data_IF_518209135535
#
_entry.id   IF_518209135535
#
_cell.length_a   1.000
_cell.length_b   1.000
_cell.length_c   1.000
_cell.angle_alpha   90.00
_cell.angle_beta   90.00
_cell.angle_gamma   90.00
#
_symmetry.space_group_name_H-M   'P 1'
#
loop_
_entity.id
_entity.type
_entity.pdbx_description
1 polymer ?
#
# COMPACT_ATOMS: atom_id res chain seq x y z
N UNK A 1 -14.33 -8.81 -42.79
CA UNK A 1 -13.94 -10.10 -42.59
C UNK A 1 -13.82 -10.83 -41.25
N UNK A 2 -15.04 -11.01 -40.47
CA UNK A 2 -14.25 -11.61 -39.22
C UNK A 2 -13.76 -12.84 -38.97
N UNK A 3 -12.57 -12.77 -38.21
CA UNK A 3 -11.49 -13.80 -38.39
C UNK A 3 -12.37 -15.05 -38.25
N UNK A 4 -12.42 -16.16 -39.07
CA UNK A 4 -13.51 -17.27 -39.24
C UNK A 4 -11.97 -18.29 -38.35
N UNK A 5 -10.77 -18.17 -38.19
CA UNK A 5 -9.59 -18.94 -37.49
C UNK A 5 -9.81 -19.68 -36.50
N UNK A 6 -10.66 -18.70 -35.45
CA UNK A 6 -11.03 -19.04 -34.36
C UNK A 6 -12.11 -19.86 -33.90
N UNK A 7 -13.05 -20.16 -35.21
CA UNK A 7 -14.34 -21.31 -35.16
C UNK A 7 -13.54 -22.72 -35.05
N UNK A 8 -12.73 -23.08 -35.48
CA UNK A 8 -11.82 -24.37 -35.70
C UNK A 8 -11.24 -24.70 -33.94
N UNK A 9 -10.93 -24.04 -33.03
CA UNK A 9 -10.06 -24.33 -31.50
C UNK A 9 -11.71 -24.13 -31.02
N UNK A 10 -11.34 -25.53 -29.91
CA UNK A 10 -12.04 -26.28 -29.05
C UNK A 10 -11.80 -25.93 -27.51
N UNK A 11 -12.08 -25.23 -26.43
CA UNK A 11 -12.40 -24.69 -25.37
C UNK A 11 -11.80 -26.23 -24.63
N UNK A 12 -10.26 -26.48 -24.29
CA UNK A 12 -10.94 -27.97 -23.36
C UNK A 12 -11.23 -27.45 -22.08
N UNK A 13 -11.12 -29.14 -21.84
CA UNK A 13 -12.20 -29.62 -20.83
C UNK A 13 -10.80 -29.02 -19.04
N UNK A 14 -11.51 -28.37 -18.04
CA UNK A 14 -10.61 -28.07 -17.22
C UNK A 14 -10.83 -25.99 -17.26
N UNK A 15 -10.48 -25.85 -18.54
CA UNK A 15 -10.49 -23.95 -19.26
C UNK A 15 -11.58 -24.09 -17.74
N UNK A 16 -10.99 -22.24 -17.24
CA UNK A 16 -12.06 -21.75 -16.85
C UNK A 16 -12.41 -20.49 -18.02
N UNK A 17 -13.85 -20.77 -17.65
CA UNK A 17 -14.74 -19.87 -18.86
C UNK A 17 -15.53 -19.25 -18.08
N UNK A 18 -15.87 -17.66 -18.87
CA UNK A 18 -16.59 -16.40 -18.36
C UNK A 18 -18.22 -16.78 -19.41
N UNK A 19 -19.41 -16.07 -18.55
CA UNK A 19 -20.53 -16.35 -19.17
C UNK A 19 -20.94 -14.67 -20.17
N UNK A 20 -21.06 -14.40 -21.79
CA UNK A 20 -20.56 -13.23 -21.82
C UNK A 20 -22.52 -12.79 -21.88
N UNK A 21 -23.26 -13.50 -22.05
CA UNK A 21 -24.93 -13.57 -21.65
C UNK A 21 -25.55 -13.92 -20.34
N UNK A 22 -26.26 -13.25 -19.24
CA UNK A 22 -26.89 -14.42 -18.62
C UNK A 22 -27.60 -15.37 -19.55
N UNK A 23 -27.89 -16.49 -18.55
CA UNK A 23 -28.62 -17.69 -19.40
C UNK A 23 -29.79 -18.31 -17.99
N UNK A 24 -30.73 -19.01 -18.37
CA UNK A 24 -31.91 -19.40 -17.59
C UNK A 24 -31.52 -20.67 -17.38
N UNK A 25 -31.38 -20.73 -15.97
CA UNK A 25 -31.01 -22.39 -15.34
C UNK A 25 -32.69 -23.17 -16.10
N UNK A 26 -32.31 -24.37 -16.46
CA UNK A 26 -33.25 -25.20 -16.58
C UNK A 26 -33.29 -26.24 -15.13
N UNK A 27 -35.51 -26.01 -15.51
CA UNK A 27 -36.10 -26.44 -14.31
C UNK A 27 -36.29 -25.59 -12.92
N UNK A 28 -35.27 -24.43 -13.17
CA UNK A 28 -35.30 -23.16 -11.94
C UNK A 28 -35.81 -21.74 -12.13
N UNK A 29 -37.16 -21.19 -11.14
CA UNK A 29 -36.87 -19.80 -11.48
C UNK A 29 -35.95 -18.85 -11.72
N UNK A 30 -34.85 -19.36 -11.95
CA UNK A 30 -33.75 -18.29 -11.64
C UNK A 30 -32.72 -18.14 -12.99
N UNK A 31 -32.02 -17.21 -13.08
CA UNK A 31 -31.06 -17.01 -13.83
C UNK A 31 -29.52 -16.93 -13.52
N UNK A 32 -28.58 -17.30 -14.48
CA UNK A 32 -26.94 -17.06 -13.85
C UNK A 32 -26.60 -15.73 -15.24
N UNK A 33 -26.00 -14.97 -14.00
CA UNK A 33 -26.15 -13.77 -14.32
C UNK A 33 -24.67 -13.83 -15.50
N UNK A 34 -24.63 -12.88 -16.20
CA UNK A 34 -23.66 -12.54 -17.13
C UNK A 34 -22.07 -12.22 -16.15
N UNK A 35 -21.00 -12.94 -16.95
CA UNK A 35 -19.70 -12.51 -16.09
C UNK A 35 -19.43 -13.63 -15.07
N UNK A 36 -20.26 -14.68 -14.67
CA UNK A 36 -20.17 -15.76 -13.92
C UNK A 36 -19.24 -16.87 -14.57
N UNK A 37 -18.31 -17.07 -13.54
CA UNK A 37 -17.15 -17.87 -14.19
C UNK A 37 -17.15 -19.67 -13.35
N UNK A 38 -17.53 -20.36 -14.57
CA UNK A 38 -17.65 -21.82 -14.92
C UNK A 38 -16.05 -22.45 -15.26
N UNK A 39 -15.76 -23.44 -15.08
CA UNK A 39 -14.57 -24.56 -15.41
C UNK A 39 -15.82 -25.28 -16.77
N UNK A 40 -15.10 -25.63 -18.11
CA UNK A 40 -15.43 -26.70 -18.99
C UNK A 40 -15.22 -27.93 -18.05
N UNK A 41 -16.80 -29.15 -18.09
CA UNK A 41 -16.43 -30.49 -18.09
C UNK A 41 -16.57 -30.92 -19.08
N UNK A 42 -17.48 -30.70 -20.23
CA UNK A 42 -17.03 -31.32 -21.17
C UNK A 42 -17.19 -30.50 -22.53
N UNK A 43 -16.34 -30.58 -23.03
CA UNK A 43 -16.06 -30.29 -24.68
C UNK A 43 -16.67 -30.65 -25.69
N UNK A 44 -17.31 -30.09 -26.55
CA UNK A 44 -17.86 -30.51 -27.98
C UNK A 44 -17.00 -30.64 -28.86
N UNK A 45 -17.22 -31.86 -29.65
CA UNK A 45 -16.18 -32.00 -30.99
C UNK A 45 -16.34 -31.01 -31.89
N UNK A 46 -17.08 -29.79 -31.79
CA UNK A 46 -16.75 -28.33 -32.32
C UNK A 46 -17.40 -27.64 -32.27
N UNK A 47 -17.33 -26.40 -32.52
CA UNK A 47 -18.08 -25.58 -31.79
C UNK A 47 -19.55 -25.10 -32.38
N UNK A 48 -19.99 -25.91 -33.29
CA UNK A 48 -21.97 -25.57 -33.20
C UNK A 48 -21.99 -26.24 -32.60
N UNK A 49 -21.78 -27.02 -31.55
CA UNK A 49 -22.45 -27.73 -30.30
C UNK A 49 -22.26 -26.56 -29.00
N UNK A 50 -23.08 -26.97 -27.92
CA UNK A 50 -22.74 -26.45 -26.42
C UNK A 50 -22.00 -27.32 -25.73
N UNK A 51 -20.69 -26.50 -24.90
CA UNK A 51 -19.99 -26.77 -24.13
C UNK A 51 -21.09 -27.42 -22.74
N UNK A 52 -20.47 -28.31 -22.03
CA UNK A 52 -20.87 -28.62 -20.57
C UNK A 52 -19.88 -27.94 -19.62
N UNK A 53 -20.67 -26.48 -18.63
CA UNK A 53 -19.67 -25.90 -17.77
C UNK A 53 -20.33 -26.12 -16.26
N UNK A 54 -19.50 -26.55 -15.66
CA UNK A 54 -19.99 -26.21 -14.25
C UNK A 54 -19.84 -25.08 -13.46
N UNK A 55 -20.32 -24.01 -12.71
CA UNK A 55 -19.91 -22.92 -11.70
C UNK A 55 -20.07 -23.40 -10.47
N UNK A 56 -19.11 -21.97 -10.10
CA UNK A 56 -18.70 -22.14 -8.98
C UNK A 56 -19.77 -22.35 -7.67
N UNK A 57 -21.08 -22.23 -7.85
CA UNK A 57 -22.37 -22.70 -7.41
C UNK A 57 -22.86 -24.25 -7.44
N UNK A 58 -21.90 -25.05 -8.09
CA UNK A 58 -22.10 -26.39 -8.17
C UNK A 58 -22.85 -27.09 -9.50
N UNK A 59 -23.64 -25.77 -10.15
CA UNK A 59 -24.71 -25.91 -11.12
C UNK A 59 -24.18 -25.82 -12.47
N UNK A 60 -24.63 -26.78 -13.38
CA UNK A 60 -23.97 -26.92 -14.49
C UNK A 60 -24.77 -26.63 -15.99
N UNK A 61 -24.30 -25.97 -16.86
CA UNK A 61 -25.31 -25.36 -17.92
C UNK A 61 -24.33 -26.06 -19.05
N UNK A 62 -25.57 -25.86 -20.53
CA UNK A 62 -24.92 -26.02 -21.37
C UNK A 62 -25.00 -24.43 -22.83
N UNK A 63 -23.48 -24.08 -22.47
CA UNK A 63 -23.46 -23.19 -23.06
C UNK A 63 -22.53 -23.03 -24.52
N UNK A 64 -23.20 -22.15 -25.67
CA UNK A 64 -22.98 -21.99 -27.01
C UNK A 64 -21.08 -21.55 -26.53
N UNK A 65 -20.13 -21.86 -27.56
CA UNK A 65 -18.99 -20.78 -28.02
C UNK A 65 -18.80 -19.74 -28.11
N UNK A 66 -19.58 -18.86 -28.84
CA UNK A 66 -20.16 -17.46 -28.75
C UNK A 66 -20.57 -17.23 -27.37
N UNK A 67 -20.56 -17.38 -26.41
CA UNK A 67 -21.46 -17.11 -25.02
C UNK A 67 -20.38 -16.84 -23.86
N UNK A 68 -19.02 -18.22 -24.61
CA UNK A 68 -18.05 -18.17 -23.19
C UNK A 68 -16.84 -16.99 -23.88
N UNK A 69 -16.25 -17.02 -22.84
CA UNK A 69 -14.76 -15.84 -22.88
C UNK A 69 -13.87 -17.08 -21.72
N UNK A 70 -12.90 -17.40 -22.22
CA UNK A 70 -11.45 -18.15 -21.72
C UNK A 70 -10.95 -17.28 -20.93
N UNK A 71 -11.26 -17.75 -19.49
CA UNK A 71 -10.30 -17.24 -18.35
C UNK A 71 -8.84 -17.53 -18.54
N UNK A 72 -7.73 -17.16 -18.78
CA UNK A 72 -6.53 -17.25 -18.39
C UNK A 72 -6.62 -17.77 -16.93
N UNK A 73 -6.95 -19.18 -15.92
CA UNK A 73 -6.43 -19.36 -15.10
C UNK A 73 -5.00 -19.08 -14.49
N UNK A 74 -4.53 -17.73 -14.35
CA UNK A 74 -3.31 -17.61 -13.31
C UNK A 74 -3.16 -19.04 -12.40
N UNK A 75 -2.55 -20.26 -12.79
CA UNK A 75 -1.68 -20.67 -12.04
C UNK A 75 -1.40 -20.27 -11.25
N UNK A 76 -1.74 -19.32 -9.84
CA UNK A 76 -1.01 -18.66 -9.17
C UNK A 76 -0.70 -19.53 -7.91
N UNK A 77 0.81 -19.94 -8.27
CA UNK A 77 1.27 -20.96 -6.51
C UNK A 77 0.84 -20.16 -5.39
N UNK A 78 0.86 -18.67 -5.43
CA UNK A 78 0.26 -17.82 -4.09
C UNK A 78 -1.08 -17.99 -3.44
N UNK A 79 -2.19 -19.01 -4.05
CA UNK A 79 -3.18 -19.13 -3.12
C UNK A 79 -2.59 -19.88 -1.90
N UNK A 80 -2.17 -20.52 -1.19
CA UNK A 80 -1.29 -21.25 0.02
C UNK A 80 -0.95 -20.66 0.87
N UNK A 81 -0.94 -19.29 0.70
CA UNK A 81 -1.18 -18.02 2.13
C UNK A 81 -1.99 -18.29 2.77
N UNK A 82 -1.00 -19.68 3.66
CA UNK A 82 -1.59 -19.37 5.34
C UNK A 82 -1.43 -18.28 5.85
N UNK A 83 -1.77 -17.72 7.48
CA UNK A 83 -1.35 -16.57 7.74
C UNK A 83 0.16 -16.80 8.21
N UNK A 84 1.04 -15.90 7.57
CA UNK A 84 2.43 -15.56 7.55
C UNK A 84 2.89 -16.52 8.60
N UNK A 85 4.10 -16.98 9.24
CA UNK A 85 4.94 -16.74 10.14
C UNK A 85 4.97 -15.70 11.05
N UNK A 86 4.86 -15.55 12.36
CA UNK A 86 5.11 -14.93 13.25
C UNK A 86 6.72 -13.79 12.52
N UNK A 87 7.09 -12.93 12.12
CA UNK A 87 7.83 -12.07 12.08
C UNK A 87 8.57 -11.38 12.89
N UNK A 88 7.98 -11.86 14.48
CA UNK A 88 8.66 -10.65 15.54
C UNK A 88 10.32 -10.96 15.62
N UNK A 89 10.39 -12.24 15.54
CA UNK A 89 11.66 -12.80 15.92
C UNK A 89 13.05 -12.30 14.57
N UNK A 90 12.53 -11.58 13.76
CA UNK A 90 12.95 -11.34 12.59
C UNK A 90 13.08 -9.58 12.44
N UNK A 91 11.99 -8.82 13.36
CA UNK A 91 12.44 -7.61 13.13
C UNK A 91 14.02 -7.09 14.06
N UNK A 92 14.34 -6.19 13.23
CA UNK A 92 15.37 -5.71 13.17
C UNK A 92 15.60 -4.14 13.49
N UNK A 93 14.25 -3.43 13.64
CA UNK A 93 14.30 -2.05 13.53
C UNK A 93 13.02 -1.76 14.22
N UNK A 94 12.05 -1.36 15.13
CA UNK A 94 10.95 -1.38 15.65
C UNK A 94 11.11 0.52 16.84
N UNK A 95 10.19 1.53 16.08
CA UNK A 95 9.91 2.72 16.86
C UNK A 95 8.13 2.66 17.14
N UNK A 96 8.26 3.74 18.03
CA UNK A 96 6.70 4.18 18.20
C UNK A 96 6.62 5.02 16.92
N UNK A 97 5.31 5.29 16.97
CA UNK A 97 4.54 6.43 15.45
C UNK A 97 3.53 7.11 16.30
N UNK A 98 2.80 8.18 15.54
CA UNK A 98 1.72 7.98 15.55
C UNK A 98 1.46 10.04 16.64
N UNK A 99 0.72 10.06 17.06
CA UNK A 99 0.16 11.40 18.17
C UNK A 99 1.48 11.01 19.05
N UNK A 100 2.08 10.03 19.77
CA UNK A 100 3.23 10.19 20.60
C UNK A 100 4.95 10.25 20.48
N UNK A 101 5.26 10.10 18.72
CA UNK A 101 5.93 10.55 18.19
C UNK A 101 5.95 11.65 17.72
N UNK A 102 4.60 12.62 17.94
CA UNK A 102 4.82 13.81 16.89
C UNK A 102 4.67 14.84 18.14
N UNK A 103 4.93 14.53 19.01
CA UNK A 103 4.61 15.31 20.36
C UNK A 103 3.03 16.15 20.54
N UNK A 104 2.15 15.01 20.18
CA UNK A 104 0.83 15.64 20.24
C UNK A 104 0.09 14.45 20.87
N UNK A 105 0.37 14.24 21.98
CA UNK A 105 -0.67 12.69 22.74
C UNK A 105 -0.69 13.45 23.46
N UNK A 106 -2.30 12.99 23.78
CA UNK A 106 -2.87 13.15 24.82
C UNK A 106 -3.74 12.20 25.47
N UNK A 107 -4.17 12.20 26.46
CA UNK A 107 -4.30 11.02 27.65
C UNK A 107 -5.35 9.67 26.51
N UNK A 108 -6.07 9.83 26.06
CA UNK A 108 -6.83 8.85 25.01
C UNK A 108 -6.06 8.60 23.98
N UNK A 109 -4.35 8.52 23.67
CA UNK A 109 -3.78 8.62 22.64
C UNK A 109 -3.51 6.45 22.40
N UNK A 110 -3.51 6.21 21.29
CA UNK A 110 -3.43 4.85 20.63
C UNK A 110 -1.71 5.04 20.69
N UNK A 111 -1.38 3.59 20.93
CA UNK A 111 0.02 3.12 20.97
C UNK A 111 0.36 2.64 19.29
N UNK A 112 0.85 3.35 18.26
CA UNK A 112 1.23 2.88 17.18
C UNK A 112 2.52 2.43 16.99
N UNK A 113 2.93 1.38 16.56
CA UNK A 113 4.40 0.58 16.32
C UNK A 113 4.31 0.26 15.28
N UNK A 114 5.85 0.73 14.60
CA UNK A 114 6.01 0.73 13.22
C UNK A 114 7.55 -0.41 13.10
N UNK A 115 7.71 -1.47 12.71
CA UNK A 115 9.17 -2.02 12.36
C UNK A 115 9.48 -2.78 10.58
N UNK A 116 10.33 -3.11 11.06
CA UNK A 116 11.44 -3.56 9.86
C UNK A 116 11.39 -4.81 9.88
N UNK A 117 11.13 -6.01 9.30
CA UNK A 117 11.99 -7.35 9.59
C UNK A 117 12.86 -7.46 8.45
N UNK A 118 13.57 -8.51 8.57
CA UNK A 118 14.95 -9.09 7.72
C UNK A 118 14.67 -10.64 7.53
N UNK A 119 13.63 -11.11 6.60
CA UNK A 119 13.19 -12.50 6.68
C UNK A 119 14.28 -13.50 6.79
N UNK A 120 14.64 -14.45 7.22
CA UNK A 120 15.79 -15.54 6.93
C UNK A 120 16.10 -15.93 5.74
N UNK A 121 17.43 -16.42 5.03
CA UNK A 121 17.70 -15.87 3.31
C UNK A 121 16.87 -17.62 2.95
N UNK A 122 16.43 -18.77 3.38
CA UNK A 122 15.14 -19.73 3.29
C UNK A 122 13.99 -18.78 2.48
N UNK A 123 13.40 -18.41 2.99
CA UNK A 123 12.11 -17.69 3.05
C UNK A 123 12.40 -16.66 2.23
N UNK A 124 13.32 -16.16 1.70
CA UNK A 124 13.65 -15.25 0.76
C UNK A 124 13.93 -15.78 -0.38
N UNK A 125 14.63 -16.96 -0.56
CA UNK A 125 14.91 -17.54 -1.73
C UNK A 125 13.33 -18.73 -2.62
N UNK A 126 12.70 -18.85 -0.93
CA UNK A 126 11.78 -20.13 -1.68
C UNK A 126 10.51 -19.49 -2.62
N UNK A 127 10.14 -20.40 -3.30
CA UNK A 127 8.53 -19.90 -4.17
C UNK A 127 7.53 -19.19 -3.25
N UNK A 128 7.42 -19.41 -2.20
CA UNK A 128 6.77 -18.94 -1.25
C UNK A 128 7.49 -18.11 -0.60
N UNK A 129 6.85 -16.45 -0.88
CA UNK A 129 7.74 -15.20 -0.27
C UNK A 129 7.25 -14.99 1.25
N UNK A 130 7.87 -14.53 1.76
CA UNK A 130 7.59 -14.04 3.51
C UNK A 130 6.58 -13.03 2.84
N UNK A 131 5.38 -12.80 3.80
CA UNK A 131 4.49 -11.60 3.80
C UNK A 131 5.34 -10.49 3.48
N UNK A 132 4.86 -9.66 2.36
CA UNK A 132 5.59 -8.11 2.50
C UNK A 132 5.48 -7.17 3.61
N UNK A 133 3.81 -7.40 4.18
CA UNK A 133 3.85 -6.60 5.34
C UNK A 133 2.96 -7.31 6.48
N UNK A 134 3.32 -7.35 7.89
CA UNK A 134 2.53 -8.25 8.81
C UNK A 134 1.97 -7.25 9.77
N UNK A 135 0.56 -7.53 10.30
CA UNK A 135 0.20 -6.25 11.06
C UNK A 135 -0.45 -7.51 12.12
N UNK A 136 -0.52 -6.91 13.27
CA UNK A 136 -1.00 -7.13 14.70
C UNK A 136 -1.70 -5.89 15.12
N UNK A 137 -2.88 -6.41 16.15
CA UNK A 137 -3.47 -5.48 17.02
C UNK A 137 -4.08 -6.19 18.45
N UNK A 138 -3.01 -5.88 19.49
CA UNK A 138 -3.29 -6.63 20.40
C UNK A 138 -3.11 -5.43 22.20
N UNK A 139 -3.72 -5.73 22.90
CA UNK A 139 -3.85 -4.85 23.85
C UNK A 139 -3.60 -3.10 23.91
N UNK A 140 -5.06 -2.71 22.79
CA UNK A 140 -4.62 -1.37 22.40
C UNK A 140 -3.35 -1.51 21.78
N UNK A 141 -2.27 -1.53 21.16
CA UNK A 141 -0.98 -1.19 20.33
C UNK A 141 -1.28 -1.78 19.17
N UNK A 142 -1.51 -0.95 17.91
CA UNK A 142 -1.23 -1.55 16.51
C UNK A 142 -0.13 -1.67 16.36
N UNK A 143 1.08 -2.79 15.63
CA UNK A 143 1.71 -2.85 14.67
C UNK A 143 1.91 -3.07 13.27
N UNK A 144 2.40 -2.43 12.56
CA UNK A 144 3.18 -2.98 11.32
C UNK A 144 4.50 -2.93 10.97
N UNK A 145 4.76 -4.29 10.55
CA UNK A 145 5.80 -4.27 9.96
C UNK A 145 6.01 -5.18 8.84
N UNK A 146 7.38 -4.29 8.52
CA UNK A 146 7.47 -4.41 6.78
C UNK A 146 8.45 -5.34 6.58
N UNK A 147 8.41 -6.36 5.41
CA UNK A 147 9.82 -6.76 4.98
C UNK A 147 10.79 -6.15 4.55
N UNK A 148 12.19 -6.07 4.42
CA UNK A 148 13.14 -4.87 4.18
C UNK A 148 13.10 -4.47 3.19
N UNK A 149 13.06 -5.60 1.82
CA UNK A 149 13.14 -4.66 0.66
C UNK A 149 11.53 -4.19 0.21
N UNK A 150 10.65 -4.33 0.56
CA UNK A 150 9.73 -3.52 0.35
C UNK A 150 9.39 -2.02 1.58
N UNK A 151 9.75 -1.96 2.28
CA UNK A 151 10.34 -1.19 2.87
C UNK A 151 11.63 -0.25 2.43
N UNK A 152 12.57 -0.61 1.97
CA UNK A 152 13.49 0.44 1.37
C UNK A 152 12.78 0.71 -0.14
N UNK A 153 12.02 0.04 -1.02
CA UNK A 153 11.19 0.26 -2.42
C UNK A 153 10.59 1.21 -2.19
N UNK A 154 9.76 1.56 -0.92
CA UNK A 154 8.99 2.67 -0.65
C UNK A 154 9.76 3.57 0.00
N UNK A 155 10.46 3.21 0.48
CA UNK A 155 10.83 4.45 1.24
C UNK A 155 11.75 5.37 0.00
N UNK A 156 12.54 4.48 -1.13
CA UNK A 156 12.71 5.15 -1.94
C UNK A 156 11.94 6.13 -3.21
N UNK A 157 10.36 5.80 -3.01
CA UNK A 157 9.63 6.37 -3.54
C UNK A 157 8.93 7.56 -2.62
N UNK A 158 9.61 7.56 -1.71
CA UNK A 158 9.29 8.90 -1.26
C UNK A 158 8.32 9.03 0.01
N UNK A 159 8.07 7.21 0.58
CA UNK A 159 6.34 7.36 0.83
C UNK A 159 6.51 7.92 2.35
N UNK A 160 5.77 8.77 3.03
CA UNK A 160 6.36 9.51 4.16
C UNK A 160 5.81 8.88 5.33
N UNK A 161 5.00 8.10 5.12
CA UNK A 161 4.68 6.99 6.60
C UNK A 161 6.42 5.97 6.92
N UNK A 162 7.08 5.52 6.04
CA UNK A 162 8.09 5.03 6.11
C UNK A 162 8.97 5.30 6.11
N UNK A 163 9.35 6.76 5.63
CA UNK A 163 10.21 7.84 5.83
C UNK A 163 10.07 8.38 7.39
N UNK A 164 8.90 8.89 7.89
CA UNK A 164 8.80 8.97 9.03
C UNK A 164 9.41 7.79 10.27
N UNK A 165 9.25 6.59 9.93
CA UNK A 165 9.38 5.42 10.85
C UNK A 165 10.81 5.32 10.71
N UNK A 166 12.18 5.83 9.64
CA UNK A 166 13.22 5.97 9.82
C UNK A 166 13.91 7.21 11.09
N UNK A 167 12.89 7.79 10.74
CA UNK A 167 13.51 9.78 12.08
C UNK A 167 12.37 9.48 13.29
N UNK A 168 11.81 8.59 13.84
CA UNK A 168 10.60 8.91 14.84
C UNK A 168 12.54 8.79 16.06
N UNK A 169 11.82 9.75 16.68
CA UNK A 169 12.50 9.80 18.01
C UNK A 169 12.38 8.83 19.05
N UNK A 170 11.11 7.73 19.10
CA UNK A 170 11.25 6.75 20.10
C UNK A 170 11.22 5.51 19.86
N UNK A 171 12.60 5.06 20.12
CA UNK A 171 13.21 3.70 18.73
C UNK A 171 13.10 2.58 20.31
N UNK A 172 11.69 1.74 20.00
CA UNK A 172 11.91 0.59 21.02
C UNK A 172 12.91 -0.83 20.46
N UNK A 173 13.20 -1.02 19.26
CA UNK A 173 14.25 -2.34 19.44
C UNK A 173 15.08 -1.75 18.08
N UNK A 174 16.65 -1.69 17.80
CA UNK A 174 17.19 -1.43 17.07
C UNK A 174 17.92 -2.80 17.46
N UNK A 175 18.83 -3.31 16.30
CA UNK A 175 19.96 -4.53 15.84
C UNK A 175 20.42 -3.76 15.31
N UNK A 176 21.95 -4.04 15.10
CA UNK A 176 23.06 -4.02 13.79
C UNK A 176 22.56 -3.50 12.23
N UNK A 177 21.72 -4.29 11.87
CA UNK A 177 21.54 -4.35 10.60
C UNK A 177 20.14 -2.86 10.44
N UNK A 178 19.59 -3.13 11.61
CA UNK A 178 18.59 -1.83 11.45
C UNK A 178 19.35 -0.46 12.16
N UNK A 179 20.46 -0.58 12.40
CA UNK A 179 21.24 0.83 13.14
C UNK A 179 22.02 1.26 10.82
N UNK A 180 22.61 0.38 10.42
CA UNK A 180 22.84 0.24 8.83
C UNK A 180 22.12 0.93 7.86
N UNK A 181 20.39 0.13 8.31
CA UNK A 181 19.30 0.98 7.66
C UNK A 181 19.06 2.92 8.10
N UNK A 182 18.94 3.10 9.39
CA UNK A 182 19.08 4.12 10.01
C UNK A 182 20.04 5.14 9.46
N UNK A 183 21.09 4.35 9.17
CA UNK A 183 22.42 5.63 8.03
C UNK A 183 21.92 5.41 6.72
N UNK A 184 21.11 4.99 6.29
CA UNK A 184 21.01 5.43 4.92
C UNK A 184 20.17 6.54 4.89
N UNK A 185 19.59 6.81 5.97
CA UNK A 185 18.50 8.00 5.74
C UNK A 185 19.01 9.03 4.61
N UNK A 186 19.58 9.60 4.72
CA UNK A 186 20.45 10.53 3.28
C UNK A 186 20.23 9.85 2.05
N UNK A 187 19.78 8.80 1.61
CA UNK A 187 19.79 7.71 0.37
C UNK A 187 18.71 8.36 -0.11
N UNK A 188 17.40 8.58 1.01
CA UNK A 188 15.92 7.96 0.24
C UNK A 188 15.56 9.60 0.64
N UNK A 189 16.13 10.82 0.96
CA UNK A 189 16.00 11.85 0.06
C UNK A 189 16.56 12.68 -0.99
N UNK A 190 15.35 13.28 -2.02
CA UNK A 190 15.61 13.74 -2.97
C UNK A 190 14.69 15.10 -3.22
N UNK A 191 14.75 15.81 -4.12
CA UNK A 191 13.82 16.41 -4.86
C UNK A 191 12.80 16.19 -5.14
N UNK A 192 12.50 14.62 -5.29
CA UNK A 192 11.35 13.95 -5.91
C UNK A 192 10.22 13.84 -4.57
N UNK A 193 10.65 14.67 -3.56
CA UNK A 193 9.90 14.53 -2.29
C UNK A 193 8.36 15.87 -2.30
N UNK A 194 9.19 16.85 -3.07
CA UNK A 194 8.06 18.02 -3.24
C UNK A 194 6.87 17.08 -3.86
N UNK A 195 7.11 16.49 -5.26
CA UNK A 195 6.26 15.90 -6.20
C UNK A 195 5.80 15.02 -5.57
N UNK A 196 5.90 13.79 -5.01
CA UNK A 196 5.08 13.34 -4.00
C UNK A 196 4.26 13.71 -2.56
N UNK A 197 4.98 14.26 -2.16
CA UNK A 197 3.92 15.03 -0.85
C UNK A 197 2.58 16.13 -1.37
N UNK A 198 3.52 17.01 -2.44
CA UNK A 198 2.36 17.83 -3.36
C UNK A 198 1.24 17.13 -3.51
N UNK A 199 1.53 15.87 -4.71
CA UNK A 199 0.74 14.88 -5.26
C UNK A 199 -0.40 14.10 -4.11
N UNK A 200 0.85 13.91 -2.46
CA UNK A 200 -0.73 13.19 -1.66
C UNK A 200 -1.27 14.05 -1.10
N UNK A 201 -0.67 15.98 -1.15
CA UNK A 201 -1.43 16.79 -0.44
C UNK A 201 -2.83 17.23 -1.21
N UNK A 202 -2.89 17.21 -2.53
CA UNK A 202 -3.60 17.24 -3.64
C UNK A 202 -5.06 16.54 -3.48
N UNK A 203 -4.34 15.59 -3.53
CA UNK A 203 -5.73 14.04 -3.30
C UNK A 203 -6.45 14.39 -1.98
N UNK A 204 -5.76 13.71 -0.81
CA UNK A 204 -6.87 14.50 0.45
C UNK A 204 -7.40 15.80 0.28
N UNK A 205 -6.77 16.84 0.13
CA UNK A 205 -7.16 18.17 -0.15
C UNK A 205 -9.36 17.44 -0.67
N UNK A 206 -8.73 17.03 -1.97
CA UNK A 206 -9.60 16.75 -2.80
C UNK A 206 -10.57 16.10 -2.30
N UNK A 207 -10.45 14.87 -1.28
CA UNK A 207 -11.11 14.24 -0.91
C UNK A 207 -12.20 14.82 0.45
N UNK A 208 -11.34 15.95 1.10
CA UNK A 208 -11.68 16.87 1.78
C UNK A 208 -12.75 17.98 1.68
N UNK A 209 -12.82 18.85 0.39
CA UNK A 209 -13.73 19.06 -0.50
C UNK A 209 -14.93 18.17 -0.66
N UNK A 210 -14.43 17.56 -1.52
CA UNK A 210 -15.69 16.75 -1.84
C UNK A 210 -16.87 16.02 -0.59
N UNK A 211 -16.40 15.42 0.43
CA UNK A 211 -16.86 15.42 1.44
C UNK A 211 -17.82 16.58 2.50
N UNK A 212 -17.12 17.83 2.28
CA UNK A 212 -17.44 19.30 2.93
C UNK A 212 -18.47 19.71 2.10
N UNK A 213 -18.50 20.03 0.98
CA UNK A 213 -19.47 19.88 0.02
C UNK A 213 -20.58 19.35 -0.30
N UNK A 214 -20.23 17.64 -0.31
CA UNK A 214 -21.63 17.18 0.10
C UNK A 214 -21.75 16.57 1.38
N UNK A 215 -21.40 17.10 2.68
CA UNK A 215 -22.27 16.86 3.84
C UNK A 215 -21.75 18.39 5.09
N UNK A 216 -21.59 19.38 4.59
CA UNK A 216 -20.98 20.25 5.29
C UNK A 216 -20.13 20.43 6.20
N UNK A 217 -19.28 18.92 6.25
CA UNK A 217 -18.22 18.69 7.24
C UNK A 217 -17.05 17.91 6.84
N UNK A 218 -16.26 18.09 7.49
CA UNK A 218 -14.52 17.58 6.79
C UNK A 218 -14.29 16.83 8.34
N UNK A 219 -13.24 16.08 8.17
CA UNK A 219 -12.50 15.06 9.16
C UNK A 219 -11.67 16.31 9.73
N UNK A 220 -11.77 16.67 10.89
CA UNK A 220 -10.38 17.54 11.48
C UNK A 220 -9.35 16.92 11.63
N UNK A 221 -9.36 15.39 12.27
CA UNK A 221 -7.70 14.73 12.29
C UNK A 221 -7.03 14.42 10.99
N UNK A 222 -7.87 14.36 9.77
CA UNK A 222 -7.33 14.39 8.13
C UNK A 222 -6.64 15.82 7.98
N UNK A 223 -7.21 17.02 8.35
CA UNK A 223 -7.04 18.13 7.92
C UNK A 223 -5.83 18.45 8.78
N UNK A 224 -5.76 17.88 10.33
CA UNK A 224 -4.67 18.17 10.77
C UNK A 224 -3.02 17.35 10.60
N UNK A 225 -3.56 16.15 9.97
CA UNK A 225 -2.59 15.13 9.32
C UNK A 225 -1.74 15.93 7.88
N UNK A 226 -2.74 16.49 7.49
CA UNK A 226 -2.36 16.97 6.13
C UNK A 226 -1.23 18.34 6.08
N UNK A 227 -1.60 19.51 7.40
CA UNK A 227 -1.02 20.26 8.00
C UNK A 227 0.78 19.89 7.96
N UNK A 228 0.14 19.18 9.12
CA UNK A 228 1.68 18.12 10.15
C UNK A 228 2.10 17.85 8.40
N UNK A 229 2.25 17.22 7.52
CA UNK A 229 3.05 16.63 6.42
C UNK A 229 3.14 17.61 5.82
N UNK A 230 2.80 18.71 5.46
CA UNK A 230 3.45 19.77 4.79
C UNK A 230 4.46 20.79 5.55
N UNK A 231 4.32 20.31 6.74
CA UNK A 231 5.25 21.18 7.71
C UNK A 231 7.08 20.44 7.54
N UNK A 232 6.16 19.24 7.65
CA UNK A 232 7.43 18.03 7.85
C UNK A 232 8.00 18.13 6.61
N UNK A 233 7.61 18.29 5.10
CA UNK A 233 8.53 18.24 4.20
C UNK A 233 8.47 19.41 3.65
N UNK A 234 8.55 20.83 4.10
CA UNK A 234 8.71 21.89 4.22
C UNK A 234 10.37 21.36 4.99
N UNK A 235 10.17 21.25 6.04
CA UNK A 235 11.70 20.88 6.86
C UNK A 235 12.27 20.30 5.93
N UNK A 236 12.31 18.69 5.29
CA UNK A 236 13.00 18.24 4.81
C UNK A 236 13.28 18.71 3.39
N UNK A 237 12.88 19.32 2.65
CA UNK A 237 13.81 20.51 1.66
C UNK A 237 14.60 21.39 2.35
N UNK A 238 14.59 21.74 3.70
CA UNK A 238 15.49 22.79 3.88
C UNK A 238 16.55 22.01 4.46
N UNK A 239 16.61 21.38 5.47
CA UNK A 239 17.24 20.39 6.15
C UNK A 239 18.14 19.14 5.85
N UNK A 240 17.44 18.61 4.66
CA UNK A 240 17.83 17.20 4.62
C UNK A 240 17.90 16.26 5.62
N UNK A 241 16.57 16.43 6.65
CA UNK A 241 16.02 14.97 7.86
C UNK A 241 14.54 15.33 7.28
N UNK A 242 14.05 13.92 8.19
CA UNK A 242 12.40 14.70 8.12
C UNK A 242 12.04 14.61 9.69
N UNK A 243 11.20 15.70 9.99
CA UNK A 243 10.68 16.39 11.42
C UNK A 243 9.57 15.29 11.85
N UNK A 244 9.22 14.13 12.44
CA UNK A 244 8.45 13.78 13.13
C UNK A 244 8.14 14.63 14.41
N UNK A 245 8.48 14.74 15.32
CA UNK A 245 8.32 15.48 16.18
C UNK A 245 7.77 17.17 16.07
N UNK A 246 6.70 17.55 15.75
CA UNK A 246 5.77 18.61 15.37
C UNK A 246 5.65 19.58 16.49
N UNK A 247 6.24 19.63 17.90
CA UNK A 247 5.79 20.23 18.86
C UNK A 247 5.93 21.79 18.65
N UNK A 248 6.93 22.31 17.72
CA UNK A 248 6.68 23.46 17.71
C UNK A 248 5.20 24.23 17.09
N UNK A 249 4.68 23.54 16.32
CA UNK A 249 3.26 23.42 15.72
C UNK A 249 1.96 23.31 15.83
N UNK A 250 2.58 22.54 17.76
CA UNK A 250 1.53 21.71 18.45
C UNK A 250 0.27 22.64 18.75
N UNK A 251 0.39 23.95 18.90
CA UNK A 251 -1.11 24.48 19.05
C UNK A 251 -1.93 24.74 18.21
N UNK A 252 -1.22 24.97 16.55
CA UNK A 252 -2.01 25.29 15.66
C UNK A 252 -2.13 23.59 15.02
N UNK A 253 -2.10 22.74 15.44
CA UNK A 253 -2.20 20.87 14.80
C UNK A 253 -3.27 21.00 15.66
N UNK A 254 -3.09 20.93 17.48
CA UNK A 254 -4.28 20.74 17.86
C UNK A 254 -5.50 21.40 17.99
N UNK A 255 -5.44 23.15 18.00
CA UNK A 255 -6.98 23.41 17.52
C UNK A 255 -7.26 23.15 16.37
N UNK A 256 -6.62 22.40 14.86
CA UNK A 256 -7.53 22.17 13.76
C UNK A 256 -8.04 20.83 14.51
N UNK A 257 -7.48 19.68 15.07
CA UNK A 257 -7.68 18.25 15.32
C UNK A 257 -8.68 18.92 16.48
N UNK A 258 -9.46 20.02 16.99
CA UNK A 258 -10.39 20.02 17.92
C UNK A 258 -12.01 20.05 17.44
N UNK A 259 -11.38 20.49 16.23
CA UNK A 259 -12.25 21.29 14.73
C UNK A 259 -12.86 22.82 15.54
N UNK A 260 -11.74 23.11 15.69
CA UNK A 260 -11.85 25.15 16.00
C UNK A 260 -11.61 25.80 14.56
N UNK A 261 -11.29 24.98 13.51
CA UNK A 261 -10.83 25.41 12.29
C UNK A 261 -12.05 25.14 11.22
N UNK A 262 -12.99 26.37 10.44
CA UNK A 262 -13.33 26.32 9.25
C UNK A 262 -12.68 25.33 8.40
N UNK A 263 -13.35 24.66 7.38
CA UNK A 263 -12.93 24.64 6.32
C UNK A 263 -12.25 25.62 5.28
N UNK A 264 -12.70 26.63 5.00
CA UNK A 264 -11.95 27.78 4.53
C UNK A 264 -10.45 28.51 5.04
N UNK A 265 -10.29 28.26 6.68
CA UNK A 265 -9.23 28.35 7.67
C UNK A 265 -8.28 27.41 6.86
N UNK A 266 -8.61 26.11 7.04
CA UNK A 266 -7.84 25.05 6.59
C UNK A 266 -7.03 25.09 5.64
N UNK A 267 -8.50 25.46 4.41
CA UNK A 267 -7.60 25.23 3.10
C UNK A 267 -6.61 26.69 2.72
N UNK A 268 -6.85 28.12 3.52
CA UNK A 268 -5.84 28.87 3.51
C UNK A 268 -4.44 28.83 4.16
N UNK A 269 -4.92 28.45 5.05
CA UNK A 269 -3.44 27.69 5.56
C UNK A 269 -3.10 26.80 5.00
N UNK A 270 -3.01 25.33 4.11
CA UNK A 270 -2.18 24.47 3.05
C UNK A 270 -2.06 25.42 2.30
N UNK A 271 -2.64 25.95 1.73
CA UNK A 271 -2.01 27.46 0.72
C UNK A 271 -1.13 27.77 0.64
N UNK A 272 -0.89 28.46 1.87
CA UNK A 272 0.31 29.40 2.40
C UNK A 272 1.31 28.39 2.26
N UNK A 273 1.22 27.51 3.44
CA UNK A 273 2.72 25.85 3.51
C UNK A 273 2.41 25.54 2.23
N UNK A 274 1.97 25.36 1.38
CA UNK A 274 2.54 25.04 -0.22
C UNK A 274 3.31 25.76 -0.99
N UNK A 275 3.00 27.62 -0.71
CA UNK A 275 3.93 28.24 -1.01
C UNK A 275 5.12 28.14 -0.59
N UNK A 276 5.45 28.02 0.66
CA UNK A 276 6.49 27.94 1.59
C UNK A 276 7.11 26.50 0.92
N UNK A 277 6.68 25.71 0.85
CA UNK A 277 6.92 24.30 -0.30
C UNK A 277 7.80 24.65 -0.83
N UNK A 278 6.91 25.31 -1.80
CA UNK A 278 7.33 25.38 -3.48
C UNK A 278 8.95 26.40 -3.51
N UNK A 279 9.20 27.13 -2.11
CA UNK A 279 10.04 28.15 -2.25
C UNK A 279 11.10 27.34 -1.65
N UNK A 280 10.85 26.08 -0.66
CA UNK A 280 12.00 25.09 -0.30
C UNK A 280 12.45 24.68 -1.36
N UNK A 281 11.79 23.79 -2.27
CA UNK A 281 12.15 22.83 -3.34
C UNK A 281 12.57 24.06 -4.22
N UNK A 282 12.80 25.19 -4.52
CA UNK A 282 13.09 26.27 -5.50
C UNK A 282 14.27 26.40 -4.60
N UNK A 283 15.31 26.47 -3.48
CA UNK A 283 16.30 26.28 -2.75
C UNK A 283 17.30 25.25 -2.20
N UNK A 284 16.25 24.07 -2.30
CA UNK A 284 17.14 22.97 -1.59
C UNK A 284 18.31 22.48 -1.98
N UNK A 285 19.35 21.70 -1.08
CA UNK A 285 20.32 21.28 -1.56
C UNK A 285 20.64 19.55 -1.83
N UNK A 286 19.31 19.04 -1.83
CA UNK A 286 18.69 17.54 -2.10
C UNK A 286 19.12 17.44 -3.32
N UNK A 287 19.41 16.22 -3.54
CA UNK A 287 19.73 15.32 -5.26
C UNK A 287 18.76 15.51 -5.40
N UNK A 288 18.67 14.85 -7.20
CA UNK A 288 17.84 15.11 -7.87
C UNK A 288 17.32 13.73 -7.85
N UNK A 289 17.95 12.60 -7.37
CA UNK A 289 17.10 11.40 -7.11
C UNK A 289 17.54 10.61 -5.72
N UNK A 290 17.12 9.65 -5.08
CA UNK A 290 17.69 8.74 -4.25
C UNK A 290 18.81 8.34 -4.54
N UNK A 291 19.55 7.95 -3.52
CA UNK A 291 20.57 6.70 -3.79
C UNK A 291 20.69 5.22 -3.75
N UNK A 292 19.48 4.46 -4.95
CA UNK A 292 19.33 3.58 -5.42
C UNK A 292 20.57 2.26 -4.89
N UNK A 293 21.57 2.84 -5.16
CA UNK A 293 22.86 1.60 -5.68
C UNK A 293 23.26 1.32 -4.12
N UNK A 294 23.15 2.43 -3.56
CA UNK A 294 23.89 2.79 -2.31
C UNK A 294 22.66 1.48 -1.30
N UNK A 295 21.37 1.67 -1.26
CA UNK A 295 20.27 1.63 -1.24
C UNK A 295 20.42 -0.37 -1.00
N UNK A 296 20.76 -0.79 -2.48
CA UNK A 296 20.35 -1.94 -3.07
C UNK A 296 21.77 -3.35 -2.35
N UNK A 297 22.56 -2.23 -2.47
CA UNK A 297 24.49 -2.80 -2.12
C UNK A 297 23.98 -2.95 -0.28
N UNK A 298 23.01 -1.98 0.46
CA UNK A 298 23.14 -2.30 2.03
C UNK A 298 21.94 -3.98 1.94
N UNK A 299 20.75 -3.87 1.15
CA UNK A 299 19.60 -5.13 0.97
C UNK A 299 20.85 -6.39 0.95
N UNK A 300 21.45 -6.15 -0.20
CA UNK A 300 22.40 -7.48 -0.49
C UNK A 300 23.21 -7.58 0.84
N UNK A 301 23.96 -7.04 1.07
CA UNK A 301 24.74 -6.93 2.47
C UNK A 301 24.13 -7.75 3.58
N UNK A 302 22.90 -7.15 3.87
CA UNK A 302 21.97 -7.66 5.02
C UNK A 302 21.71 -8.96 4.89
N UNK A 303 21.16 -9.19 3.39
CA UNK A 303 20.51 -10.84 3.18
C UNK A 303 21.73 -11.67 3.06
N UNK A 304 22.96 -11.20 3.22
CA UNK A 304 23.84 -12.28 3.03
C UNK A 304 24.55 -12.31 4.47
N UNK A 305 24.01 -11.32 5.37
CA UNK A 305 24.82 -11.27 6.68
C UNK A 305 23.96 -12.45 7.16
N UNK A 306 22.33 -12.00 7.50
CA UNK A 306 21.36 -13.04 7.60
C UNK A 306 21.59 -14.83 7.22
N UNK A 307 21.79 -15.06 5.71
CA UNK A 307 22.52 -16.39 5.45
C UNK A 307 23.24 -16.59 6.62
N UNK A 308 24.38 -16.25 6.70
CA UNK A 308 25.39 -17.07 7.42
C UNK A 308 25.12 -16.95 9.18
N UNK A 309 23.83 -16.83 9.39
CA UNK A 309 23.74 -16.86 10.86
C UNK A 309 22.69 -17.68 11.36
#
# INVERSE_FOLDING_TARGET
MTDDTLSTFIISVGTQVVLRFPHVIPGANAMKPKGSVGEVVESPTDNSRAYLVRFLDGQELRVKFGELLVRRADHSVEESATPGPDVRPFVIYQVLVGSRAFGLSTDSSDEDRRGVYLPPADWNWSLVKPPEQAESFADGVEEVHWEIEKFLRLALQVNPNLLETLWSPVVLHLDETGQELRDLRPCFLSRHLYRTYSGYVLSQFRLMKKRHDAAGTFKAKHAMHLIRLLHSGIHALRHGDIRVDVGEHREELLSIRSGSWSFADVQKRALELDREFQAAYETTQLPEKPDTERVNRFLIAARRKRATQ
#
